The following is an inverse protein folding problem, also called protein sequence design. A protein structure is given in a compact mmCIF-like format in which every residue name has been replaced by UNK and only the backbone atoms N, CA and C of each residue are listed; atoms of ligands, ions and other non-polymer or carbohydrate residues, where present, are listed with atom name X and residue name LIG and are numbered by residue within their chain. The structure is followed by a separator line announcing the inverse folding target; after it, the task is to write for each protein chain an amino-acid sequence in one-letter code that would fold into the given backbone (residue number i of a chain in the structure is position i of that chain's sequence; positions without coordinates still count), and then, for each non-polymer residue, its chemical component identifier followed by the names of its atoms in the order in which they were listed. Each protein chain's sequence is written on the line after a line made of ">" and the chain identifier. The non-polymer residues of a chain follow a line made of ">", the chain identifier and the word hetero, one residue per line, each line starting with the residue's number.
data_IF_649433481820
#
_entry.id   IF_649433481820
#
_cell.length_a   1.000
_cell.length_b   1.000
_cell.length_c   1.000
_cell.angle_alpha   90.00
_cell.angle_beta   90.00
_cell.angle_gamma   90.00
#
_symmetry.space_group_name_H-M   'P 1'
#
loop_
_entity.id
_entity.type
_entity.pdbx_description
1 polymer ?
#
# COMPACT_ATOMS: atom_id res chain seq x y z
N UNK A 1 -83.23 -24.16 -57.17
CA UNK A 1 -82.28 -24.70 -58.49
C UNK A 1 -81.06 -23.93 -58.54
N UNK A 2 -79.95 -24.52 -57.66
CA UNK A 2 -78.78 -25.04 -58.73
C UNK A 2 -78.09 -23.21 -58.49
N UNK A 3 -76.93 -23.23 -57.88
CA UNK A 3 -75.26 -24.48 -58.42
C UNK A 3 -74.25 -23.27 -58.16
N UNK A 4 -73.46 -24.39 -57.12
CA UNK A 4 -72.13 -25.10 -57.67
C UNK A 4 -70.88 -23.59 -57.37
N UNK A 5 -69.97 -24.06 -56.85
CA UNK A 5 -68.51 -24.15 -56.88
C UNK A 5 -67.87 -22.56 -56.33
N UNK A 6 -66.57 -22.75 -55.82
CA UNK A 6 -65.78 -23.78 -56.09
C UNK A 6 -64.19 -23.11 -54.86
N UNK A 7 -64.18 -24.03 -54.40
CA UNK A 7 -62.71 -23.46 -53.64
C UNK A 7 -61.49 -23.09 -54.12
N UNK A 8 -60.76 -21.67 -53.62
CA UNK A 8 -59.18 -22.74 -53.37
C UNK A 8 -58.62 -21.95 -51.82
N UNK A 9 -57.61 -22.93 -51.53
CA UNK A 9 -56.88 -22.97 -50.31
C UNK A 9 -56.15 -22.09 -51.36
N UNK A 10 -55.74 -20.96 -50.09
CA UNK A 10 -54.31 -20.18 -49.91
C UNK A 10 -53.73 -20.81 -48.94
N UNK A 11 -52.90 -21.60 -48.88
CA UNK A 11 -52.20 -21.45 -47.34
C UNK A 11 -50.66 -20.48 -47.39
N UNK A 12 -50.96 -19.94 -46.28
CA UNK A 12 -50.29 -18.55 -45.74
C UNK A 12 -49.41 -19.30 -44.97
N UNK A 13 -48.04 -19.46 -45.02
CA UNK A 13 -46.14 -19.62 -44.53
C UNK A 13 -46.71 -18.93 -43.51
N UNK A 14 -46.73 -19.05 -42.57
CA UNK A 14 -45.83 -18.78 -41.40
C UNK A 14 -44.30 -18.69 -41.13
N UNK A 15 -43.73 -17.91 -41.29
CA UNK A 15 -42.52 -17.54 -41.41
C UNK A 15 -42.05 -17.79 -39.74
N UNK A 16 -41.41 -18.66 -39.22
CA UNK A 16 -40.77 -18.67 -37.96
C UNK A 16 -39.67 -18.09 -38.18
N UNK A 17 -39.75 -16.59 -37.48
CA UNK A 17 -38.24 -16.03 -37.34
C UNK A 17 -37.77 -16.44 -36.23
N UNK A 18 -36.61 -17.43 -36.45
CA UNK A 18 -35.91 -17.90 -35.30
C UNK A 18 -34.56 -16.62 -34.80
N UNK A 19 -34.86 -15.62 -33.82
CA UNK A 19 -33.74 -14.54 -33.55
C UNK A 19 -32.67 -15.64 -32.99
N UNK A 20 -31.97 -15.61 -33.33
CA UNK A 20 -30.85 -16.46 -32.87
C UNK A 20 -30.01 -15.52 -32.20
N UNK A 21 -30.22 -15.21 -30.91
CA UNK A 21 -29.51 -14.50 -30.10
C UNK A 21 -28.22 -15.52 -29.90
N UNK A 22 -27.25 -14.36 -30.68
CA UNK A 22 -25.66 -14.53 -30.53
C UNK A 22 -25.17 -14.50 -29.21
N UNK A 23 -25.57 -15.87 -27.83
CA UNK A 23 -25.04 -14.76 -26.88
C UNK A 23 -23.41 -15.14 -27.27
N UNK A 24 -22.70 -13.89 -27.53
CA UNK A 24 -21.51 -13.34 -27.13
C UNK A 24 -20.77 -13.69 -25.90
N UNK A 25 -19.89 -14.58 -25.53
CA UNK A 25 -19.08 -14.75 -24.76
C UNK A 25 -18.78 -13.61 -24.12
N UNK A 26 -19.09 -12.68 -23.39
CA UNK A 26 -18.24 -11.49 -22.71
C UNK A 26 -16.60 -12.32 -22.32
N UNK A 27 -15.63 -11.64 -23.35
CA UNK A 27 -14.78 -12.27 -22.84
C UNK A 27 -13.97 -11.76 -21.05
N UNK A 28 -14.06 -12.13 -20.36
CA UNK A 28 -13.17 -11.48 -19.43
C UNK A 28 -11.99 -11.19 -19.55
N UNK A 29 -11.20 -10.29 -20.40
CA UNK A 29 -10.11 -10.24 -20.46
C UNK A 29 -9.44 -10.11 -19.21
N UNK A 30 -9.30 -11.27 -18.62
CA UNK A 30 -8.06 -11.48 -17.81
C UNK A 30 -6.91 -10.84 -17.70
N UNK A 31 -6.72 -9.85 -16.78
CA UNK A 31 -5.71 -9.07 -16.55
C UNK A 31 -4.40 -9.58 -15.87
N UNK A 32 -4.31 -9.67 -17.20
CA UNK A 32 -2.31 -10.42 -16.71
C UNK A 32 -1.79 -9.39 -15.60
N UNK A 33 -1.35 -9.84 -14.82
CA UNK A 33 -0.67 -8.94 -13.95
C UNK A 33 0.91 -8.85 -14.01
N UNK A 34 1.51 -7.80 -13.88
CA UNK A 34 2.85 -7.59 -14.51
C UNK A 34 3.54 -7.35 -12.97
N UNK A 35 4.71 -8.35 -13.20
CA UNK A 35 5.90 -8.44 -12.10
C UNK A 35 6.78 -6.59 -12.32
N UNK A 36 6.46 -6.32 -11.20
CA UNK A 36 7.61 -4.94 -11.19
C UNK A 36 8.53 -5.27 -10.11
N UNK A 37 8.56 -5.90 -9.91
CA UNK A 37 9.35 -6.16 -8.97
C UNK A 37 9.71 -7.87 -8.62
N UNK A 38 11.04 -8.07 -8.60
CA UNK A 38 10.82 -9.78 -7.77
C UNK A 38 12.23 -9.61 -6.30
N UNK A 39 11.96 -9.79 -4.98
CA UNK A 39 12.71 -9.82 -4.28
C UNK A 39 12.98 -11.46 -3.27
N UNK A 40 13.89 -11.90 -3.54
CA UNK A 40 13.87 -13.45 -3.34
C UNK A 40 12.44 -14.14 -4.02
N UNK A 41 12.25 -14.82 -3.15
CA UNK A 41 10.98 -15.55 -3.65
C UNK A 41 9.84 -15.19 -3.83
N UNK A 42 9.86 -13.87 -3.64
CA UNK A 42 8.48 -12.59 -3.76
C UNK A 42 8.26 -11.50 -4.58
N UNK A 43 7.21 -11.42 -5.40
CA UNK A 43 7.15 -10.79 -6.13
C UNK A 43 6.25 -9.29 -5.75
N UNK A 44 6.33 -8.33 -6.12
CA UNK A 44 5.66 -6.87 -6.53
C UNK A 44 5.05 -7.11 -7.93
N UNK A 45 3.89 -6.92 -7.98
CA UNK A 45 2.93 -6.89 -8.98
C UNK A 45 2.43 -5.46 -9.14
N UNK A 46 2.33 -5.04 -11.10
CA UNK A 46 1.67 -3.85 -10.87
C UNK A 46 -0.10 -3.30 -10.60
N UNK A 47 -0.37 -4.12 -9.78
CA UNK A 47 -1.70 -4.38 -9.32
C UNK A 47 -1.67 -3.89 -7.71
N UNK A 48 -0.27 -4.79 -6.81
CA UNK A 48 0.02 -3.99 -5.38
C UNK A 48 0.68 -2.76 -5.74
N UNK A 49 1.49 -2.11 -6.69
CA UNK A 49 1.98 -1.10 -7.21
C UNK A 49 0.60 0.36 -7.26
N UNK A 50 -0.30 -0.40 -8.12
CA UNK A 50 -1.56 0.81 -8.40
C UNK A 50 -2.03 1.24 -6.91
N UNK A 51 -2.18 0.11 -6.08
CA UNK A 51 -3.05 0.27 -4.61
C UNK A 51 -2.38 0.49 -3.98
N UNK A 52 -1.03 0.33 -3.90
CA UNK A 52 -0.31 1.04 -2.54
C UNK A 52 -0.18 2.89 -3.26
N UNK A 53 0.30 3.07 -4.54
CA UNK A 53 0.06 4.81 -5.20
C UNK A 53 -1.44 5.40 -4.44
N UNK A 54 -2.26 4.21 -5.09
CA UNK A 54 -3.95 4.42 -4.30
C UNK A 54 -3.92 4.93 -2.70
N UNK A 55 -3.50 4.33 -2.07
CA UNK A 55 -3.24 4.43 -0.48
C UNK A 55 -2.44 5.53 -0.30
N UNK A 56 -1.52 6.04 -0.74
CA UNK A 56 -0.78 6.87 -0.80
C UNK A 56 -1.28 8.60 -0.99
N UNK A 57 -1.81 8.10 -2.06
CA UNK A 57 -3.04 9.60 -2.70
C UNK A 57 -4.19 9.97 -1.67
N UNK A 58 -4.58 8.80 -1.20
CA UNK A 58 -5.76 8.77 -0.13
C UNK A 58 -5.53 9.24 1.15
N UNK A 59 -4.23 9.35 1.45
CA UNK A 59 -3.56 9.82 2.89
C UNK A 59 -3.16 11.13 2.80
N UNK A 60 -2.25 11.27 1.84
CA UNK A 60 -1.61 12.20 1.09
C UNK A 60 -2.11 13.07 0.63
N UNK A 61 -3.07 12.95 -0.50
CA UNK A 61 -3.20 14.23 -1.29
C UNK A 61 -3.03 13.44 -2.50
N UNK A 62 -3.35 13.63 -3.74
CA UNK A 62 -2.57 13.33 -5.45
C UNK A 62 -1.33 14.17 -5.16
N UNK A 63 -0.46 13.13 -5.79
CA UNK A 63 0.77 13.19 -6.54
C UNK A 63 0.80 14.18 -7.63
N UNK A 64 1.91 15.10 -7.85
CA UNK A 64 1.79 16.03 -9.02
C UNK A 64 2.56 15.51 -9.88
N UNK A 65 3.43 14.15 -9.69
CA UNK A 65 4.36 13.44 -10.76
C UNK A 65 3.92 12.24 -10.29
N UNK A 66 3.35 11.75 -11.18
CA UNK A 66 2.39 10.18 -11.12
C UNK A 66 3.77 9.04 -11.91
N UNK A 67 5.01 9.33 -12.50
CA UNK A 67 5.48 8.67 -13.18
C UNK A 67 6.87 8.38 -11.78
N UNK A 68 6.96 9.82 -11.10
CA UNK A 68 8.02 9.78 -9.44
C UNK A 68 7.09 9.09 -8.67
N UNK A 69 6.33 9.21 -8.35
CA UNK A 69 5.50 8.71 -7.06
C UNK A 69 5.52 7.14 -7.63
N UNK A 70 5.37 6.53 -8.62
CA UNK A 70 5.28 4.92 -9.03
C UNK A 70 6.78 4.17 -8.59
N UNK A 71 7.67 4.79 -8.74
CA UNK A 71 9.13 4.70 -8.67
C UNK A 71 9.16 4.63 -7.26
N UNK A 72 8.49 5.50 -6.62
CA UNK A 72 9.25 5.43 -5.09
C UNK A 72 8.53 4.91 -4.41
N UNK A 73 7.21 4.51 -4.61
CA UNK A 73 6.79 3.67 -4.21
C UNK A 73 7.02 2.36 -4.51
N UNK A 74 7.12 1.63 -5.75
CA UNK A 74 7.82 0.72 -6.10
C UNK A 74 9.17 0.01 -4.98
N UNK A 75 9.93 1.08 -4.86
CA UNK A 75 11.64 1.28 -4.63
C UNK A 75 11.06 1.10 -2.48
N UNK A 76 10.28 1.64 -2.49
CA UNK A 76 9.35 1.66 -1.10
C UNK A 76 8.88 0.25 -1.02
N UNK A 77 8.15 -0.70 -1.78
CA UNK A 77 7.62 -1.71 -1.41
C UNK A 77 8.73 -2.79 -1.62
N UNK A 78 9.42 -2.72 -1.89
CA UNK A 78 11.01 -3.19 -2.53
C UNK A 78 11.32 -3.30 -0.86
N UNK A 79 11.79 -2.43 -0.10
CA UNK A 79 12.41 -1.99 1.11
C UNK A 79 11.14 -3.06 2.38
N UNK A 80 9.97 -2.65 2.04
CA UNK A 80 9.57 -3.02 3.12
C UNK A 80 9.41 -4.69 2.80
N UNK A 81 9.23 -5.11 1.95
CA UNK A 81 9.45 -6.62 1.19
C UNK A 81 11.15 -6.95 2.12
N UNK A 82 11.72 -6.27 1.93
CA UNK A 82 13.32 -6.94 2.80
C UNK A 82 12.89 -6.81 4.28
N UNK A 83 12.32 -5.75 4.55
CA UNK A 83 12.39 -5.62 6.40
C UNK A 83 11.18 -7.07 6.71
N UNK A 84 10.38 -7.18 6.00
CA UNK A 84 9.41 -8.15 6.31
C UNK A 84 9.69 -9.71 6.31
N UNK A 85 10.62 -10.05 5.52
CA UNK A 85 11.16 -11.42 5.20
C UNK A 85 12.06 -10.94 6.40
N UNK A 86 12.99 -10.35 6.38
CA UNK A 86 14.14 -10.64 7.72
C UNK A 86 13.29 -10.61 9.67
N UNK A 87 12.14 -10.05 9.46
CA UNK A 87 11.65 -9.93 10.46
C UNK A 87 10.69 -10.95 10.77
N UNK A 88 10.35 -11.84 9.51
CA UNK A 88 9.79 -13.07 9.80
C UNK A 88 11.23 -14.39 10.38
N UNK A 89 12.40 -14.22 9.31
CA UNK A 89 12.98 -14.75 9.25
C UNK A 89 13.64 -14.64 10.81
N UNK A 90 13.79 -13.76 11.29
CA UNK A 90 14.68 -13.75 12.94
C UNK A 90 13.64 -14.05 14.16
N UNK A 91 12.31 -14.17 13.81
CA UNK A 91 11.26 -14.29 14.76
C UNK A 91 11.32 -14.05 15.83
N UNK A 92 12.15 -12.91 16.18
CA UNK A 92 12.19 -12.28 17.48
C UNK A 92 11.39 -11.01 17.83
N UNK A 93 10.68 -10.73 16.90
CA UNK A 93 9.00 -9.84 16.97
C UNK A 93 7.76 -10.76 17.07
N UNK A 94 6.95 -10.47 17.76
CA UNK A 94 5.47 -11.14 17.08
C UNK A 94 4.54 -9.98 17.47
N UNK A 95 3.64 -10.00 16.71
CA UNK A 95 2.05 -8.73 16.74
C UNK A 95 0.87 -10.04 16.91
N UNK A 96 0.15 -9.66 17.56
CA UNK A 96 -0.78 -10.72 18.06
C UNK A 96 -2.27 -9.72 17.32
N UNK A 97 -3.01 -10.64 17.03
CA UNK A 97 -4.12 -10.08 16.25
C UNK A 97 -4.77 -8.69 17.14
N UNK A 98 -4.86 -8.97 18.65
CA UNK A 98 -5.38 -7.92 19.34
C UNK A 98 -4.90 -6.19 19.17
N UNK A 99 -3.42 -6.86 18.96
CA UNK A 99 -3.15 -5.37 18.58
C UNK A 99 -3.14 -4.64 16.98
N UNK A 100 -2.99 -5.83 16.15
CA UNK A 100 -3.65 -5.44 15.11
C UNK A 100 -5.06 -4.80 14.80
N UNK A 101 -6.21 -5.41 15.32
CA UNK A 101 -7.31 -4.62 15.41
C UNK A 101 -7.30 -3.10 16.46
N UNK A 102 -6.49 -3.03 17.24
CA UNK A 102 -6.49 -2.04 18.28
C UNK A 102 -5.83 -0.78 17.11
N UNK A 103 -4.32 -1.43 16.01
CA UNK A 103 -4.16 -0.38 14.80
C UNK A 103 -5.56 0.15 13.65
N UNK A 104 -6.43 -0.84 14.03
CA UNK A 104 -7.36 -0.72 12.79
C UNK A 104 -8.39 0.15 13.20
N UNK A 105 -8.76 -0.16 14.28
CA UNK A 105 -9.76 0.99 15.13
C UNK A 105 -9.01 2.74 15.68
N UNK A 106 -7.69 2.28 15.47
CA UNK A 106 -7.01 3.68 15.40
C UNK A 106 -7.27 4.40 13.91
N UNK A 107 -6.83 3.57 13.00
CA UNK A 107 -6.97 3.67 12.03
C UNK A 107 -8.39 4.41 11.42
N UNK A 108 -9.57 3.76 11.46
CA UNK A 108 -10.75 4.01 11.47
C UNK A 108 -11.37 5.59 12.57
N UNK A 109 -10.67 6.01 13.32
CA UNK A 109 -10.72 7.25 14.41
C UNK A 109 -10.29 8.16 13.79
N UNK A 110 -9.14 8.03 12.87
CA UNK A 110 -8.16 8.98 12.19
C UNK A 110 -9.40 9.21 10.73
N UNK A 111 -9.81 8.47 10.40
CA UNK A 111 -10.76 8.89 9.46
C UNK A 111 -11.50 9.54 9.25
N UNK A 112 -12.53 9.31 10.56
CA UNK A 112 -13.05 10.75 11.28
C UNK A 112 -14.56 9.42 11.27
N UNK A 113 -15.43 8.74 10.34
CA UNK A 113 -16.39 8.01 10.10
C UNK A 113 -16.49 6.98 9.53
N UNK A 114 -17.27 6.01 10.12
CA UNK A 114 -17.53 4.99 9.04
C UNK A 114 -18.04 4.97 7.73
N UNK A 115 -18.61 5.82 7.32
CA UNK A 115 -18.61 6.59 5.90
C UNK A 115 -17.30 6.39 4.99
N UNK A 116 -15.88 7.35 5.91
CA UNK A 116 -15.01 8.25 5.09
C UNK A 116 -14.21 6.30 4.99
N UNK A 117 -14.25 5.84 6.41
CA UNK A 117 -13.54 4.33 6.07
C UNK A 117 -14.15 3.80 5.07
N UNK A 118 -15.24 3.36 4.69
CA UNK A 118 -15.91 2.46 3.86
C UNK A 118 -15.07 3.24 2.23
N UNK A 119 -15.79 4.49 2.58
CA UNK A 119 -15.10 5.00 0.70
C UNK A 119 -13.19 4.95 0.54
N UNK A 120 -12.85 4.93 1.82
CA UNK A 120 -11.06 5.04 1.63
C UNK A 120 -10.88 2.80 1.27
N UNK A 121 -11.73 2.08 1.40
CA UNK A 121 -11.53 0.87 1.51
C UNK A 121 -12.16 0.41 -0.27
N UNK A 122 -13.10 1.19 -0.65
CA UNK A 122 -13.44 1.51 -1.77
C UNK A 122 -12.39 2.12 -2.74
N UNK A 123 -11.77 3.34 -2.10
CA UNK A 123 -10.83 3.79 -3.08
C UNK A 123 -9.77 3.22 -3.98
N UNK A 124 -9.04 2.63 -2.59
CA UNK A 124 -8.27 1.81 -2.73
C UNK A 124 -8.15 -0.12 -3.53
N UNK A 125 -9.13 -0.17 -3.44
CA UNK A 125 -9.81 -1.39 -3.84
C UNK A 125 -9.46 -2.79 -2.50
N UNK A 126 -9.06 -2.26 -1.15
CA UNK A 126 -8.71 -2.47 -0.28
C UNK A 126 -10.07 -3.76 0.47
N UNK A 127 -9.92 -4.71 0.47
CA UNK A 127 -10.68 -5.25 1.79
C UNK A 127 -10.52 -5.40 2.63
N UNK A 128 -11.63 -5.52 4.08
CA UNK A 128 -11.11 -4.75 5.27
C UNK A 128 -10.07 -6.27 5.52
N UNK A 129 -9.74 -7.55 5.09
CA UNK A 129 -8.66 -8.36 5.70
C UNK A 129 -7.57 -7.92 4.88
N UNK A 130 -7.34 -7.48 3.79
CA UNK A 130 -6.58 -6.90 3.30
C UNK A 130 -5.71 -5.54 3.95
N UNK A 131 -6.94 -5.09 4.70
CA UNK A 131 -6.05 -4.13 5.61
C UNK A 131 -5.38 -4.51 6.71
N UNK A 132 -5.96 -5.29 7.03
CA UNK A 132 -5.79 -6.37 8.54
C UNK A 132 -4.10 -6.72 8.44
N UNK A 133 -4.22 -7.61 7.30
CA UNK A 133 -3.03 -8.07 6.75
C UNK A 133 -1.96 -7.25 6.56
N UNK A 134 -2.02 -6.12 5.97
CA UNK A 134 -1.20 -4.70 5.29
C UNK A 134 -0.84 -4.03 6.67
N UNK A 135 -1.31 -3.32 7.91
CA UNK A 135 -1.34 -3.33 8.95
C UNK A 135 -0.47 -4.17 9.90
N UNK A 136 -1.05 -5.59 10.20
CA UNK A 136 -0.20 -6.38 10.54
C UNK A 136 1.25 -6.03 10.16
N UNK A 137 1.65 -6.34 8.94
CA UNK A 137 2.86 -6.36 8.30
C UNK A 137 3.72 -5.07 8.76
N UNK A 138 3.03 -4.29 8.57
CA UNK A 138 3.40 -2.60 9.00
C UNK A 138 4.04 -2.55 10.37
N UNK A 139 3.04 -3.36 11.10
CA UNK A 139 3.48 -3.20 12.36
C UNK A 139 4.29 -4.27 12.84
N UNK A 140 4.86 -5.22 12.64
CA UNK A 140 5.62 -5.88 12.60
C UNK A 140 6.90 -5.37 11.78
N UNK A 141 7.22 -4.79 10.78
CA UNK A 141 8.26 -4.63 10.61
C UNK A 141 8.43 -2.87 11.44
N UNK A 142 7.48 -2.16 12.17
CA UNK A 142 7.81 -1.16 12.73
C UNK A 142 8.33 -1.55 13.86
N UNK A 143 8.07 -2.95 14.82
CA UNK A 143 8.39 -3.24 15.73
C UNK A 143 10.18 -3.96 15.79
N UNK A 144 9.85 -4.60 14.79
CA UNK A 144 11.66 -5.24 14.16
C UNK A 144 12.16 -4.38 13.87
N UNK A 145 12.48 -2.95 13.39
CA UNK A 145 13.26 -1.78 13.14
C UNK A 145 13.24 -1.13 15.12
N UNK A 146 11.94 -0.95 15.37
CA UNK A 146 12.67 -0.39 16.79
C UNK A 146 13.27 -1.56 18.10
N UNK A 147 12.86 -3.01 17.82
CA UNK A 147 14.04 -3.96 18.40
C UNK A 147 15.24 -4.07 18.38
N UNK A 148 15.18 -4.23 16.67
CA UNK A 148 16.53 -4.07 16.23
C UNK A 148 17.61 -3.57 16.05
N UNK A 149 17.05 -2.27 15.50
CA UNK A 149 17.81 -0.66 15.75
C UNK A 149 17.50 -0.03 16.68
N UNK A 150 16.28 0.65 16.91
CA UNK A 150 16.31 1.46 17.59
C UNK A 150 16.83 1.70 19.27
N UNK A 151 16.41 0.88 19.87
CA UNK A 151 17.23 0.24 20.95
C UNK A 151 18.51 1.01 20.98
N UNK A 152 19.05 0.75 19.67
CA UNK A 152 20.67 1.30 20.29
C UNK A 152 20.97 2.55 19.48
N UNK A 153 19.80 3.21 19.16
CA UNK A 153 20.00 4.89 18.40
C UNK A 153 20.47 5.67 20.07
N UNK A 154 21.04 6.21 19.95
CA UNK A 154 21.26 7.49 21.46
C UNK A 154 21.52 9.20 20.82
N UNK A 155 21.14 10.02 21.44
CA UNK A 155 21.37 11.32 21.04
C UNK A 155 21.31 11.67 22.71
N UNK A 156 22.62 12.29 22.71
CA UNK A 156 22.96 13.25 24.18
C UNK A 156 22.28 14.60 23.98
N UNK A 157 22.38 14.93 25.42
CA UNK A 157 22.33 16.30 25.69
C UNK A 157 23.48 17.04 24.96
N UNK A 158 24.70 16.83 24.95
CA UNK A 158 25.12 17.85 24.17
C UNK A 158 25.18 17.61 22.59
N UNK A 159 24.73 16.60 22.22
CA UNK A 159 24.56 16.81 20.19
C UNK A 159 23.48 17.85 20.26
N UNK A 160 22.16 17.04 21.20
CA UNK A 160 21.28 18.21 20.95
C UNK A 160 21.30 19.91 21.41
N UNK A 161 22.20 19.98 21.42
CA UNK A 161 22.78 21.75 22.13
C UNK A 161 23.21 22.23 21.04
N UNK A 162 24.69 21.24 21.07
CA UNK A 162 25.17 21.68 19.18
C UNK A 162 24.14 21.90 18.28
N UNK A 163 23.35 21.09 17.97
CA UNK A 163 21.88 21.12 16.72
C UNK A 163 21.60 22.67 17.38
N UNK A 164 20.82 22.88 18.07
CA UNK A 164 20.61 24.07 18.89
C UNK A 164 21.12 25.17 18.54
N UNK A 165 22.16 25.26 18.69
CA UNK A 165 23.30 26.41 18.50
C UNK A 165 23.57 26.65 17.19
N UNK A 166 23.57 25.62 16.28
CA UNK A 166 23.54 25.69 14.50
C UNK A 166 22.58 26.02 14.08
N UNK A 167 21.76 26.04 14.59
CA UNK A 167 20.19 25.74 14.09
C UNK A 167 19.38 27.74 14.48
N UNK A 168 20.40 28.16 15.44
CA UNK A 168 19.27 29.69 16.51
C UNK A 168 18.28 29.76 15.30
N UNK A 169 18.40 29.92 14.33
CA UNK A 169 17.53 30.57 13.52
C UNK A 169 16.25 30.47 13.46
N UNK A 170 16.08 29.01 13.54
CA UNK A 170 15.24 28.19 13.62
C UNK A 170 14.50 28.03 14.94
N UNK A 171 14.98 28.48 15.90
CA UNK A 171 14.33 28.52 17.27
C UNK A 171 14.32 29.89 18.01
N UNK A 172 14.64 31.08 17.26
CA UNK A 172 14.56 32.23 17.72
C UNK A 172 13.34 32.71 18.71
N UNK A 173 13.60 33.32 19.61
CA UNK A 173 13.08 33.44 20.82
C UNK A 173 12.87 32.20 21.98
N UNK A 174 13.47 31.36 21.67
CA UNK A 174 13.25 29.92 22.57
C UNK A 174 14.50 29.86 23.26
N UNK A 175 14.76 29.11 24.21
CA UNK A 175 15.65 28.57 24.85
C UNK A 175 15.93 27.48 25.03
N UNK A 176 17.06 26.62 24.75
CA UNK A 176 17.44 25.24 24.80
C UNK A 176 16.22 24.43 25.47
N UNK A 177 16.21 25.06 26.73
CA UNK A 177 15.51 23.64 27.92
C UNK A 177 14.11 23.95 26.88
N UNK A 178 13.56 24.22 26.61
CA UNK A 178 12.06 24.52 25.91
C UNK A 178 12.01 23.67 24.35
N UNK A 179 13.35 23.85 24.04
CA UNK A 179 13.27 23.05 22.80
C UNK A 179 13.95 21.62 22.62
N UNK A 180 14.31 21.28 23.68
CA UNK A 180 15.53 20.08 23.66
C UNK A 180 14.80 18.74 23.64
N UNK A 181 13.15 18.82 23.84
CA UNK A 181 12.75 17.06 24.17
C UNK A 181 12.23 17.27 22.43
N UNK A 182 12.15 18.18 21.77
CA UNK A 182 11.76 18.45 20.56
C UNK A 182 13.38 17.81 19.42
N UNK A 183 14.03 18.75 19.94
CA UNK A 183 15.44 18.86 19.43
C UNK A 183 15.67 16.94 19.21
N UNK A 184 15.94 16.36 20.52
CA UNK A 184 16.36 14.94 20.74
C UNK A 184 15.25 14.13 20.19
N UNK A 185 14.52 14.26 19.82
CA UNK A 185 13.26 13.35 19.00
C UNK A 185 13.44 13.68 17.82
N UNK A 186 13.42 14.75 17.11
CA UNK A 186 14.18 15.19 15.57
C UNK A 186 15.37 14.02 15.42
N UNK A 187 16.48 14.40 16.50
CA UNK A 187 17.83 13.97 16.06
C UNK A 187 17.63 12.62 15.95
N UNK A 188 17.45 11.85 16.81
CA UNK A 188 17.00 9.95 17.08
C UNK A 188 15.93 9.59 15.73
N UNK A 189 14.95 10.37 15.66
CA UNK A 189 14.46 9.72 13.97
C UNK A 189 15.47 9.97 13.11
N UNK A 190 16.14 11.01 12.66
CA UNK A 190 16.97 11.41 11.77
C UNK A 190 18.09 10.12 11.86
N UNK A 191 19.13 9.80 12.92
CA UNK A 191 19.72 8.91 12.99
C UNK A 191 19.54 7.26 12.82
N UNK A 192 17.96 7.05 13.18
CA UNK A 192 17.16 5.96 13.27
C UNK A 192 17.14 5.48 11.95
N UNK A 193 16.65 6.69 11.01
CA UNK A 193 16.44 6.46 9.45
C UNK A 193 18.22 6.43 8.31
N UNK A 194 19.04 6.85 9.10
CA UNK A 194 20.39 6.62 9.29
C UNK A 194 20.61 5.21 8.81
N UNK A 195 20.44 4.77 10.07
CA UNK A 195 20.85 3.06 10.39
C UNK A 195 19.52 2.31 9.89
N UNK A 196 18.26 2.76 9.40
CA UNK A 196 17.52 2.00 8.32
C UNK A 196 18.03 1.45 7.29
N UNK A 197 18.33 3.02 6.83
CA UNK A 197 19.14 3.13 5.56
C UNK A 197 20.14 2.04 5.43
N UNK A 198 21.60 1.93 5.63
CA UNK A 198 22.51 1.28 6.40
C UNK A 198 22.10 -0.29 6.30
N UNK A 199 20.78 -0.28 7.41
CA UNK A 199 20.64 -2.07 7.25
C UNK A 199 19.72 -2.30 6.55
N UNK A 200 19.04 -1.62 5.44
CA UNK A 200 18.47 -2.08 4.11
C UNK A 200 19.41 -2.40 2.71
N UNK A 201 20.39 -1.15 2.75
CA UNK A 201 21.96 -1.56 2.13
C UNK A 201 22.34 -2.89 2.38
N UNK A 202 22.71 -3.44 3.69
CA UNK A 202 23.06 -4.82 3.51
C UNK A 202 22.03 -6.04 3.39
N UNK A 203 20.84 -6.06 3.34
CA UNK A 203 19.54 -6.84 3.63
C UNK A 203 19.80 -6.67 1.60
N UNK A 204 19.64 -5.12 1.30
CA UNK A 204 20.02 -5.72 -0.55
C UNK A 204 21.16 -6.17 -1.12
N UNK A 205 22.21 -6.05 -0.39
CA UNK A 205 23.58 -7.04 -0.87
C UNK A 205 23.12 -8.14 -0.97
N UNK A 206 22.67 -8.66 0.10
CA UNK A 206 22.52 -10.53 0.49
C UNK A 206 21.31 -11.28 -0.70
N UNK A 207 20.57 -10.10 -1.48
CA UNK A 207 18.94 -10.41 -2.11
C UNK A 207 19.15 -11.10 -3.19
N UNK A 208 18.39 -11.98 -3.59
CA UNK A 208 18.00 -11.29 -5.13
C UNK A 208 16.73 -10.20 -5.52
N UNK A 209 17.14 -9.68 -5.71
CA UNK A 209 16.52 -8.40 -6.58
C UNK A 209 16.22 -8.02 -8.00
N UNK A 210 15.01 -7.97 -8.28
CA UNK A 210 15.22 -7.95 -9.98
C UNK A 210 13.91 -6.85 -9.84
N UNK A 211 14.17 -5.77 -10.67
CA UNK A 211 13.21 -4.83 -10.92
C UNK A 211 12.78 -4.33 -12.33
N UNK A 212 11.90 -4.27 -12.64
CA UNK A 212 10.95 -4.46 -13.95
C UNK A 212 11.32 -3.00 -14.12
N UNK A 213 10.17 -2.39 -15.86
CA UNK A 213 10.33 -1.29 -15.82
C UNK A 213 9.00 -1.31 -15.65
N UNK A 214 8.61 0.16 -15.55
CA UNK A 214 7.08 0.48 -14.88
C UNK A 214 6.29 0.92 -16.71
#
# INVERSE_FOLDING_TARGET
>A
MRNKNKHRRGAGIAGFFIALLFLTPIAQAERIDHIVAAVNNEVVTSSDLEQAVSINEALSGPAQDRNSIRQETRDGLVNRLLLLQEARRLKFVEVSEQEVRTQIEAFKKRLGSPEAFAAFLSNTRLSSQDLERMLGDRFLVERFIEKKIGLYVRVGREEAQRYFDSHAAQFRGKRFPEVQKQITSFLVDQELGKQVEHYLSDLRSMASIRINPL
#
